data_IF_781554796272
#
_entry.id   IF_781554796272
#
_cell.length_a   1.000
_cell.length_b   1.000
_cell.length_c   1.000
_cell.angle_alpha   90.00
_cell.angle_beta   90.00
_cell.angle_gamma   90.00
#
_symmetry.space_group_name_H-M   'P 1'
#
loop_
_entity.id
_entity.type
_entity.pdbx_description
1 polymer ?
#
# COMPACT_ATOMS: atom_id res chain seq x y z
N UNK A 1 -15.54 -0.88 -8.44
CA UNK A 1 -14.45 -1.58 -8.37
C UNK A 1 -15.30 -2.91 -8.15
N UNK A 2 -15.96 -3.55 -7.04
CA UNK A 2 -16.53 -4.82 -6.63
C UNK A 2 -16.62 -5.17 -7.84
N UNK A 3 -17.64 -4.87 -9.01
CA UNK A 3 -18.71 -5.55 -9.52
C UNK A 3 -17.47 -6.21 -10.89
N UNK A 4 -16.58 -5.60 -10.90
CA UNK A 4 -15.45 -6.37 -11.48
C UNK A 4 -14.06 -6.99 -11.27
N UNK A 5 -14.42 -7.44 -9.68
CA UNK A 5 -13.89 -8.28 -9.57
C UNK A 5 -14.74 -9.51 -9.12
N UNK A 6 -16.22 -8.82 -9.00
CA UNK A 6 -17.12 -10.14 -9.22
C UNK A 6 -17.11 -11.21 -10.26
N UNK A 7 -17.15 -10.45 -11.65
CA UNK A 7 -16.96 -10.75 -12.70
C UNK A 7 -15.58 -11.67 -12.90
N UNK A 8 -14.80 -11.32 -12.50
CA UNK A 8 -13.24 -12.03 -12.24
C UNK A 8 -13.50 -13.54 -11.78
N UNK A 9 -14.58 -14.12 -10.69
CA UNK A 9 -14.58 -15.32 -10.40
C UNK A 9 -13.99 -14.77 -8.93
N UNK A 10 -13.54 -13.61 -8.18
CA UNK A 10 -12.60 -14.02 -7.10
C UNK A 10 -13.59 -14.11 -5.96
N UNK A 11 -13.29 -14.68 -4.75
CA UNK A 11 -13.82 -14.80 -3.85
C UNK A 11 -14.49 -13.54 -3.18
N UNK A 12 -15.90 -13.45 -2.59
CA UNK A 12 -16.24 -12.34 -2.11
C UNK A 12 -15.27 -11.62 -0.56
N UNK A 13 -14.68 -12.65 0.21
CA UNK A 13 -13.84 -12.13 1.13
C UNK A 13 -12.52 -11.80 0.70
N UNK A 14 -11.55 -12.47 -0.74
CA UNK A 14 -11.12 -11.58 -1.23
C UNK A 14 -10.97 -10.09 -1.94
N UNK A 15 -12.34 -10.14 -2.26
CA UNK A 15 -12.74 -8.61 -2.81
C UNK A 15 -12.54 -7.29 -1.56
N UNK A 16 -13.73 -7.99 -0.75
CA UNK A 16 -13.28 -7.50 0.80
C UNK A 16 -12.14 -6.41 0.91
N UNK A 17 -11.09 -7.78 1.60
CA UNK A 17 -9.82 -7.46 1.66
C UNK A 17 -9.25 -6.25 0.51
N UNK A 18 -9.37 -6.47 -0.50
CA UNK A 18 -8.61 -5.81 -1.63
C UNK A 18 -8.99 -4.10 -1.83
N UNK A 19 -10.50 -3.74 -1.34
CA UNK A 19 -11.20 -3.00 -1.23
C UNK A 19 -10.70 -2.27 -0.01
N UNK A 20 -10.42 -2.52 0.86
CA UNK A 20 -10.10 -1.85 1.92
C UNK A 20 -8.08 -1.76 1.58
N UNK A 21 -7.40 -2.63 0.94
CA UNK A 21 -6.36 -2.11 0.80
C UNK A 21 -5.96 -0.88 -0.37
N UNK A 22 -6.93 -1.27 -1.13
CA UNK A 22 -7.43 -0.06 -2.17
C UNK A 22 -6.95 1.85 -1.59
N UNK A 23 -8.48 1.50 -0.38
CA UNK A 23 -8.49 2.30 0.49
C UNK A 23 -7.74 3.01 1.64
N UNK A 24 -6.47 2.04 1.59
CA UNK A 24 -5.24 2.78 2.62
C UNK A 24 -4.43 3.44 1.64
N UNK A 25 -4.36 2.63 0.50
CA UNK A 25 -3.23 3.36 -0.21
C UNK A 25 -3.59 4.69 -1.06
N UNK A 26 -5.07 4.97 -1.44
CA UNK A 26 -5.66 6.22 -1.84
C UNK A 26 -5.22 6.89 -0.80
N UNK A 27 -5.48 6.69 0.30
CA UNK A 27 -5.09 7.99 1.65
C UNK A 27 -3.64 8.33 1.60
N UNK A 28 -2.28 7.41 1.49
CA UNK A 28 -1.39 7.28 1.45
C UNK A 28 -1.13 7.69 0.07
N UNK A 29 -1.28 7.64 -0.55
CA UNK A 29 -0.91 8.49 -1.84
C UNK A 29 -1.53 9.93 -2.30
N UNK A 30 -2.87 10.41 -1.79
CA UNK A 30 -3.11 11.31 -1.48
C UNK A 30 -2.10 12.73 -0.46
N UNK A 31 -1.65 11.85 0.53
CA UNK A 31 -0.81 12.36 1.76
C UNK A 31 0.38 12.73 0.70
N UNK A 32 1.09 11.90 0.24
CA UNK A 32 2.37 12.10 -0.82
C UNK A 32 1.70 13.18 -1.68
N UNK A 33 1.13 13.45 -2.09
CA UNK A 33 0.72 14.42 -3.25
C UNK A 33 0.68 15.96 -1.94
N UNK A 34 -0.09 15.49 -1.08
CA UNK A 34 -0.43 16.71 -0.19
C UNK A 34 1.03 17.20 0.04
N UNK A 35 2.14 16.24 0.42
CA UNK A 35 3.22 16.84 0.51
C UNK A 35 4.24 16.89 -0.37
N UNK A 36 3.78 17.49 -1.76
CA UNK A 36 4.26 17.55 -2.83
C UNK A 36 4.85 16.45 -3.91
N UNK A 37 4.62 15.09 -3.43
CA UNK A 37 4.83 14.10 -4.50
C UNK A 37 4.20 14.44 -5.97
N UNK A 38 4.57 14.55 -7.36
CA UNK A 38 4.24 15.07 -8.22
C UNK A 38 4.19 13.90 -9.72
N UNK A 39 5.27 13.26 -9.17
CA UNK A 39 5.49 11.96 -10.63
C UNK A 39 5.16 10.92 -10.03
N UNK A 40 4.74 9.80 -11.13
CA UNK A 40 4.50 8.57 -11.04
C UNK A 40 6.08 8.05 -10.67
N UNK A 41 7.36 8.30 -10.57
CA UNK A 41 8.85 8.05 -10.55
C UNK A 41 8.89 8.61 -8.84
N UNK A 42 8.56 9.44 -8.05
CA UNK A 42 8.89 10.05 -7.03
C UNK A 42 8.15 8.91 -6.16
N UNK A 43 5.99 8.79 -6.28
CA UNK A 43 5.67 7.57 -5.59
C UNK A 43 6.27 6.25 -6.32
N UNK A 44 6.84 5.78 -6.98
CA UNK A 44 7.72 4.65 -7.18
C UNK A 44 8.94 4.35 -6.31
N UNK A 45 9.53 5.44 -5.91
CA UNK A 45 10.40 5.42 -5.20
C UNK A 45 10.08 5.37 -3.56
N UNK A 46 8.79 6.10 -3.18
CA UNK A 46 8.29 6.13 -1.58
C UNK A 46 8.08 4.48 -1.70
N UNK A 47 7.40 4.07 -2.69
CA UNK A 47 6.98 3.01 -2.77
C UNK A 47 8.14 1.39 -2.49
N UNK A 48 9.48 2.04 -3.14
CA UNK A 48 10.40 0.98 -2.94
C UNK A 48 11.04 1.46 -1.48
N UNK A 49 11.10 2.55 -1.04
CA UNK A 49 11.46 2.31 0.25
C UNK A 49 10.60 2.00 1.38
N UNK A 50 9.27 1.88 1.64
CA UNK A 50 8.00 1.26 2.21
C UNK A 50 8.75 -0.07 2.05
N UNK A 51 8.69 -0.62 1.01
CA UNK A 51 9.68 -2.43 0.60
C UNK A 51 10.58 -2.51 1.03
N UNK A 52 11.38 -1.52 1.28
CA UNK A 52 12.70 -1.88 1.67
C UNK A 52 13.13 -1.91 2.85
N UNK A 53 12.23 -0.88 3.71
CA UNK A 53 12.12 -0.68 5.32
C UNK A 53 11.53 -2.09 5.94
N UNK A 54 10.43 -2.52 5.09
CA UNK A 54 9.85 -3.73 5.94
C UNK A 54 10.17 -4.70 5.14
N UNK A 55 11.27 -5.06 3.82
CA UNK A 55 11.39 -6.68 3.66
C UNK A 55 12.63 -6.54 3.07
N UNK A 56 13.44 -5.28 3.37
CA UNK A 56 14.46 -5.88 2.96
C UNK A 56 15.15 -6.20 1.46
N UNK A 57 13.57 -5.88 0.65
CA UNK A 57 14.05 -5.85 -0.78
C UNK A 57 12.96 -4.89 -1.78
N UNK A 58 13.62 -4.42 -2.80
CA UNK A 58 12.73 -3.53 -3.39
C UNK A 58 12.25 -4.44 -4.52
N UNK A 59 10.54 -3.58 -4.99
CA UNK A 59 9.83 -4.45 -5.60
C UNK A 59 9.82 -4.88 -6.65
N UNK A 60 11.14 -4.94 -7.75
CA UNK A 60 11.17 -5.84 -8.33
C UNK A 60 12.19 -6.81 -8.30
N UNK A 61 13.00 -6.78 -7.01
CA UNK A 61 13.34 -7.99 -6.28
C UNK A 61 12.39 -9.39 -5.79
N UNK A 62 11.55 -8.28 -4.75
CA UNK A 62 10.12 -9.06 -4.46
C UNK A 62 9.10 -10.02 -5.70
N UNK A 63 9.31 -9.40 -7.11
CA UNK A 63 8.51 -9.98 -7.95
C UNK A 63 9.82 -10.87 -8.42
N UNK A 64 10.72 -11.14 -8.22
CA UNK A 64 11.63 -12.17 -9.01
C UNK A 64 11.23 -13.10 -7.37
N UNK A 65 11.22 -12.69 -6.91
CA UNK A 65 11.13 -14.18 -5.64
C UNK A 65 9.70 -15.10 -5.57
N UNK A 66 8.86 -13.99 -5.84
CA UNK A 66 7.28 -14.37 -6.73
C UNK A 66 6.90 -15.19 -7.58
N UNK A 67 8.47 -14.98 -8.42
CA UNK A 67 8.08 -15.80 -9.98
C UNK A 67 7.34 -14.97 -11.04
N UNK A 68 7.16 -13.72 -10.61
CA UNK A 68 5.93 -12.63 -11.31
C UNK A 68 6.60 -11.69 -12.66
N UNK A 69 5.98 -12.07 -13.77
CA UNK A 69 6.95 -11.43 -14.76
C UNK A 69 5.96 -10.22 -14.93
N UNK A 70 4.66 -10.63 -15.54
CA UNK A 70 3.75 -8.98 -16.17
C UNK A 70 2.59 -8.71 -15.21
N UNK A 71 2.61 -9.57 -13.70
CA UNK A 71 1.62 -9.78 -12.74
C UNK A 71 1.73 -8.11 -12.12
N UNK A 72 0.72 -7.89 -11.90
CA UNK A 72 0.83 -6.36 -10.65
C UNK A 72 1.42 -7.18 -9.22
N UNK A 73 2.35 -6.94 -8.41
CA UNK A 73 2.75 -7.54 -7.47
C UNK A 73 1.69 -7.05 -6.21
N UNK A 74 1.03 -6.02 -6.18
CA UNK A 74 0.09 -6.21 -5.19
C UNK A 74 -0.93 -7.16 -5.37
N UNK A 75 -1.06 -7.82 -6.68
CA UNK A 75 -2.36 -8.56 -6.44
C UNK A 75 -1.73 -10.13 -5.68
N UNK A 76 -0.45 -10.32 -6.10
CA UNK A 76 0.51 -11.71 -5.90
C UNK A 76 0.57 -11.58 -4.14
N UNK A 77 0.58 -10.48 -3.43
CA UNK A 77 0.84 -10.15 -2.06
C UNK A 77 0.29 -11.00 -0.77
N UNK A 78 0.66 -12.03 -0.75
CA UNK A 78 0.32 -12.50 0.91
C UNK A 78 0.21 -11.59 1.96
N UNK A 79 -0.87 -10.66 2.18
CA UNK A 79 -0.61 -9.66 3.46
C UNK A 79 -0.88 -8.44 2.91
N UNK A 80 0.04 -7.96 1.86
CA UNK A 80 -0.92 -6.68 1.52
C UNK A 80 -2.12 -6.24 1.32
N UNK A 81 -2.90 -7.10 1.08
CA UNK A 81 -4.73 -7.03 0.81
C UNK A 81 -4.98 -6.89 2.24
N UNK A 82 -4.34 -6.76 3.16
CA UNK A 82 -4.92 -7.27 4.58
C UNK A 82 -4.27 -5.05 5.05
N UNK A 83 -5.51 -5.11 5.78
CA UNK A 83 -5.33 -3.21 6.53
C UNK A 83 -3.97 -3.29 7.75
N UNK A 84 -3.44 -4.63 8.01
CA UNK A 84 -3.14 -4.73 9.19
C UNK A 84 -1.33 -4.87 8.42
N UNK A 85 -0.97 -4.95 7.26
CA UNK A 85 0.32 -5.31 6.76
C UNK A 85 0.72 -3.92 6.29
N UNK A 86 -0.19 -3.36 5.81
CA UNK A 86 0.60 -1.52 5.71
C UNK A 86 0.54 -0.92 6.54
N UNK A 87 -0.39 -1.00 7.67
CA UNK A 87 -0.10 -0.45 8.92
C UNK A 87 1.02 -1.05 9.83
N UNK A 88 1.47 -1.94 9.66
CA UNK A 88 2.32 -2.61 10.06
C UNK A 88 3.46 -2.17 9.49
N UNK A 89 3.98 -1.96 8.30
CA UNK A 89 5.14 -1.17 7.70
C UNK A 89 5.05 0.39 8.21
N UNK A 90 3.84 1.28 7.88
CA UNK A 90 3.99 2.47 8.46
C UNK A 90 3.69 2.76 9.84
N UNK A 91 3.81 1.72 10.67
CA UNK A 91 4.29 1.98 12.27
C UNK A 91 5.46 1.50 12.68
N UNK A 92 6.22 0.45 12.06
CA UNK A 92 7.89 0.38 11.76
C UNK A 92 8.21 1.47 11.66
N UNK A 93 8.08 1.94 10.34
CA UNK A 93 8.45 3.51 9.89
C UNK A 93 8.63 4.71 10.78
N UNK A 94 7.22 5.11 10.82
CA UNK A 94 6.71 6.34 11.24
C UNK A 94 6.40 6.49 12.46
N UNK A 95 6.74 5.40 13.83
CA UNK A 95 6.16 4.89 15.30
C UNK A 95 4.47 4.70 15.44
N UNK A 96 3.81 5.41 13.80
CA UNK A 96 2.13 5.05 14.32
C UNK A 96 1.58 5.18 13.57
N UNK A 97 0.31 4.27 13.49
CA UNK A 97 -0.73 3.75 12.72
C UNK A 97 -0.82 4.81 11.72
N UNK A 98 -1.29 4.79 10.23
CA UNK A 98 -1.61 5.76 9.17
C UNK A 98 -3.00 6.67 9.74
N UNK A 99 -3.58 5.95 10.42
CA UNK A 99 -4.96 6.53 10.95
C UNK A 99 -4.47 7.71 12.01
N UNK A 100 -3.30 6.96 13.13
CA UNK A 100 -2.77 7.96 13.86
C UNK A 100 -1.88 9.25 13.53
N UNK A 101 -1.17 8.55 12.25
CA UNK A 101 -0.10 9.96 11.82
C UNK A 101 -1.37 11.10 10.99
N UNK A 102 -2.36 10.80 10.43
CA UNK A 102 -3.35 11.64 9.97
C UNK A 102 -4.00 12.61 11.05
N UNK A 103 -4.21 11.53 12.61
CA UNK A 103 -4.53 12.41 13.38
C UNK A 103 -3.60 13.59 13.90
N UNK A 104 -2.65 13.15 14.12
CA UNK A 104 -1.52 13.74 14.87
C UNK A 104 -1.08 15.00 13.55
N UNK A 105 -1.03 14.95 12.50
CA UNK A 105 -0.74 15.95 11.39
C UNK A 105 -2.35 16.69 11.58
N UNK A 106 -3.21 16.55 11.37
CA UNK A 106 -4.51 17.48 11.69
C UNK A 106 -4.40 18.14 13.11
N UNK A 107 -3.42 17.91 14.36
CA UNK A 107 -2.97 18.34 15.27
C UNK A 107 -1.88 19.12 15.51
N UNK A 108 -0.90 18.72 14.55
CA UNK A 108 0.00 20.10 14.25
C UNK A 108 -0.52 21.30 13.32
N UNK A 109 -1.40 21.62 12.47
CA UNK A 109 -1.60 22.33 11.74
C UNK A 109 -2.53 23.42 12.78
N UNK A 110 -3.30 23.32 13.66
CA UNK A 110 -3.80 24.06 14.41
C UNK A 110 -3.11 24.90 15.67
#
# INVERSE_FOLDING_TARGET
MQGLYKRKGYPKEWIDKRLRGIAVRQDLTDEWKNRGARSSKEFAILTNEIMHGAFDLKVEEYKQVKGLQRENLRDHMTGFNTPNYFAKCFRKQFGCSPSEHKINLAQQVS
#
